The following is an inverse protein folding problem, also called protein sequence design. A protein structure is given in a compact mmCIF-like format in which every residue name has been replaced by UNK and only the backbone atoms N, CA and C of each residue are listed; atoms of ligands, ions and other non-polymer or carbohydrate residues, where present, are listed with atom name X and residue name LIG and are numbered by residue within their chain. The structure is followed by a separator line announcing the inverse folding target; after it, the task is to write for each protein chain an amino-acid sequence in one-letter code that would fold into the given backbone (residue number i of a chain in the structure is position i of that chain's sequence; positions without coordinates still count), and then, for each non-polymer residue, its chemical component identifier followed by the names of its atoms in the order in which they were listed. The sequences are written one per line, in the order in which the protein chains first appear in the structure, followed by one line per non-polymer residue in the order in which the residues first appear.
data_IF_357783853130
#
_entry.id   IF_357783853130
#
_cell.length_a   1.000
_cell.length_b   1.000
_cell.length_c   1.000
_cell.angle_alpha   90.00
_cell.angle_beta   90.00
_cell.angle_gamma   90.00
#
_symmetry.space_group_name_H-M   'P 1'
#
loop_
_entity.id
_entity.type
_entity.pdbx_description
1 polymer ?
#
# COMPACT_ATOMS: atom_id res chain seq x y z
N UNK A 1 -3.53 -14.94 -19.30
CA UNK A 1 -3.36 -14.74 -18.12
C UNK A 1 -4.69 -14.16 -17.44
N UNK A 2 -5.17 -14.66 -15.98
CA UNK A 2 -6.36 -14.30 -15.20
C UNK A 2 -5.90 -13.57 -14.24
N UNK A 3 -5.62 -12.17 -14.04
CA UNK A 3 -5.40 -11.37 -12.85
C UNK A 3 -6.85 -10.62 -12.03
N UNK A 4 -6.81 -10.71 -10.52
CA UNK A 4 -7.66 -10.12 -10.12
C UNK A 4 -7.48 -8.92 -10.08
N UNK A 5 -8.11 -7.76 -10.26
CA UNK A 5 -7.57 -6.23 -10.23
C UNK A 5 -8.77 -5.74 -8.56
N UNK A 6 -7.53 -5.42 -7.54
CA UNK A 6 -8.47 -4.96 -6.60
C UNK A 6 -7.70 -3.30 -6.02
N UNK A 7 -8.98 -2.53 -6.58
CA UNK A 7 -8.91 -0.90 -7.04
C UNK A 7 -10.22 -0.64 -6.90
N UNK A 8 -10.92 0.20 -6.59
CA UNK A 8 -11.99 0.90 -6.73
C UNK A 8 -12.01 1.66 -8.01
N UNK A 9 -11.10 1.89 -9.16
CA UNK A 9 -11.09 2.22 -10.36
C UNK A 9 -10.96 0.92 -11.56
N UNK A 10 -11.15 1.27 -13.12
CA UNK A 10 -11.10 0.58 -13.77
C UNK A 10 -9.49 0.23 -13.83
N UNK A 11 -8.80 -0.84 -14.62
CA UNK A 11 -7.15 -0.87 -14.75
C UNK A 11 -6.78 0.24 -15.97
N UNK A 12 -5.86 0.78 -15.90
CA UNK A 12 -5.11 1.65 -16.74
C UNK A 12 -4.64 0.69 -17.74
N UNK A 13 -4.83 1.61 -19.05
CA UNK A 13 -4.19 0.59 -20.27
C UNK A 13 -2.66 0.35 -19.82
N UNK A 14 -1.61 1.51 -19.19
CA UNK A 14 -0.46 1.07 -19.02
C UNK A 14 -0.14 -0.01 -18.07
N UNK A 15 -0.80 -0.49 -17.23
CA UNK A 15 -1.01 -1.64 -16.17
C UNK A 15 -1.26 -2.87 -17.09
N UNK A 16 -2.25 -2.63 -17.91
CA UNK A 16 -2.43 -3.64 -19.12
C UNK A 16 -1.50 -4.38 -19.80
N UNK A 17 -0.97 -3.29 -20.16
CA UNK A 17 0.04 -3.36 -21.04
C UNK A 17 1.21 -4.03 -20.48
N UNK A 18 1.51 -3.71 -19.22
CA UNK A 18 2.55 -3.62 -18.21
C UNK A 18 2.67 -5.21 -17.87
N UNK A 19 1.39 -5.72 -17.91
CA UNK A 19 1.62 -7.05 -17.18
C UNK A 19 1.61 -7.97 -18.18
N UNK A 20 0.94 -7.58 -19.78
CA UNK A 20 0.88 -8.24 -20.89
C UNK A 20 2.50 -8.53 -21.62
N UNK A 21 3.42 -7.65 -21.15
CA UNK A 21 5.10 -7.83 -21.55
C UNK A 21 5.52 -8.70 -20.34
N UNK A 22 5.18 -8.77 -18.89
CA UNK A 22 5.53 -9.23 -17.88
C UNK A 22 5.13 -10.70 -18.20
N UNK A 23 3.82 -11.33 -18.52
CA UNK A 23 3.81 -12.12 -18.56
C UNK A 23 3.64 -13.15 -20.43
N UNK A 24 4.19 -12.26 -21.16
CA UNK A 24 4.10 -12.75 -22.66
C UNK A 24 3.22 -13.09 -23.70
N UNK A 25 2.10 -12.96 -22.77
CA UNK A 25 0.61 -13.39 -22.99
C UNK A 25 -0.30 -12.20 -22.74
N UNK A 26 -1.56 -11.83 -23.54
CA UNK A 26 -2.85 -11.43 -23.51
C UNK A 26 -3.43 -11.93 -21.76
N UNK A 27 -3.70 -10.58 -21.20
CA UNK A 27 -3.86 -10.65 -18.93
C UNK A 27 -5.65 -10.35 -20.00
N UNK A 28 -6.60 -11.35 -19.13
CA UNK A 28 -7.94 -10.88 -18.23
C UNK A 28 -7.74 -10.46 -17.37
N UNK A 29 -8.53 -9.16 -16.90
CA UNK A 29 -8.84 -8.43 -15.37
C UNK A 29 -10.06 -9.00 -15.09
N UNK A 30 -10.36 -9.80 -14.22
CA UNK A 30 -11.01 -9.89 -12.90
C UNK A 30 -11.50 -8.71 -11.85
N UNK A 31 -12.36 -7.56 -12.33
CA UNK A 31 -12.47 -6.12 -11.76
C UNK A 31 -12.69 -6.92 -10.90
N UNK A 32 -12.29 -6.82 -8.92
CA UNK A 32 -13.08 -7.17 -7.94
C UNK A 32 -14.19 -5.93 -7.16
N UNK A 33 -15.14 -6.20 -7.53
CA UNK A 33 -16.29 -5.18 -7.37
C UNK A 33 -16.96 -5.44 -5.57
N UNK A 34 -16.34 -5.93 -4.66
CA UNK A 34 -16.66 -6.44 -3.54
C UNK A 34 -16.12 -5.38 -2.71
N UNK A 35 -16.25 -5.53 -1.20
CA UNK A 35 -16.11 -4.49 0.01
C UNK A 35 -14.24 -5.04 -0.14
N UNK A 36 -13.67 -3.60 -0.14
CA UNK A 36 -11.98 -3.58 -0.14
C UNK A 36 -11.68 -3.48 1.46
N UNK A 37 -13.16 -4.00 2.31
CA UNK A 37 -11.86 -3.54 3.53
C UNK A 37 -11.41 -4.30 4.37
N UNK A 38 -11.53 -5.68 3.83
CA UNK A 38 -10.68 -6.77 4.45
C UNK A 38 -9.99 -7.81 3.17
N UNK A 39 -8.67 -8.09 3.48
CA UNK A 39 -8.08 -8.54 2.31
C UNK A 39 -8.09 -9.85 2.36
N UNK A 40 -8.97 -10.56 3.49
CA UNK A 40 -9.51 -11.97 2.82
C UNK A 40 -10.44 -12.39 2.12
N UNK A 41 -11.28 -11.06 1.91
CA UNK A 41 -12.38 -11.22 0.71
C UNK A 41 -11.59 -11.37 -0.55
N UNK A 42 -10.51 -10.61 -0.41
CA UNK A 42 -9.81 -10.93 -2.10
C UNK A 42 -8.81 -12.21 -2.03
N UNK A 43 -8.98 -12.87 -1.47
CA UNK A 43 -8.32 -14.25 -1.04
C UNK A 43 -9.52 -15.37 -1.34
N UNK A 44 -10.25 -15.26 -0.06
CA UNK A 44 -11.43 -15.83 -0.75
C UNK A 44 -12.04 -15.88 -2.41
N UNK A 45 -12.38 -15.06 -3.14
CA UNK A 45 -12.73 -14.45 -4.13
C UNK A 45 -11.38 -15.15 -5.55
N UNK A 46 -10.44 -14.69 -5.30
CA UNK A 46 -9.27 -15.50 -5.83
C UNK A 46 -9.41 -16.83 -5.45
N UNK A 47 -9.75 -17.51 -4.53
CA UNK A 47 -9.62 -19.42 -4.61
C UNK A 47 -10.54 -19.77 -4.90
N UNK A 48 -11.37 -19.13 -4.90
CA UNK A 48 -13.15 -19.45 -5.34
C UNK A 48 -12.91 -19.24 -7.18
N UNK A 49 -12.95 -18.31 -7.80
CA UNK A 49 -12.36 -17.62 -9.31
C UNK A 49 -10.65 -18.71 -9.76
N UNK A 50 -10.30 -19.37 -8.95
CA UNK A 50 -9.01 -19.79 -9.30
C UNK A 50 -7.90 -19.20 -9.98
N UNK A 51 -7.98 -18.40 -9.42
CA UNK A 51 -7.06 -16.75 -10.05
C UNK A 51 -5.55 -16.95 -9.14
N UNK A 52 -4.77 -16.95 -9.88
CA UNK A 52 -3.29 -17.03 -8.93
C UNK A 52 -2.34 -15.56 -9.03
N UNK A 53 -3.17 -14.58 -9.40
CA UNK A 53 -2.47 -13.40 -9.20
C UNK A 53 -3.31 -12.30 -9.05
N UNK A 54 -2.73 -11.42 -8.64
CA UNK A 54 -3.75 -10.30 -7.75
C UNK A 54 -2.92 -9.16 -7.75
N UNK A 55 -3.24 -7.85 -8.44
CA UNK A 55 -2.75 -7.08 -9.04
C UNK A 55 -3.40 -5.59 -7.91
N UNK A 56 -3.07 -5.47 -6.98
CA UNK A 56 -3.44 -4.36 -5.93
C UNK A 56 -3.01 -2.67 -6.03
N UNK A 57 -4.33 -1.60 -5.96
CA UNK A 57 -3.94 -0.30 -6.34
C UNK A 57 -4.47 0.09 -4.88
N UNK A 58 -3.69 -0.26 -3.72
CA UNK A 58 -4.05 -0.05 -2.39
C UNK A 58 -3.30 0.69 -1.09
N UNK A 59 -3.76 1.03 -0.08
CA UNK A 59 -2.60 1.29 1.31
C UNK A 59 -1.54 0.23 1.39
N UNK A 60 -0.77 0.11 1.41
CA UNK A 60 0.88 -0.26 2.06
C UNK A 60 0.24 -1.60 2.82
N UNK A 61 -0.21 -1.04 4.00
CA UNK A 61 -0.95 -1.83 5.00
C UNK A 61 -1.82 -3.07 4.43
N UNK A 62 -2.67 -2.67 3.88
CA UNK A 62 -3.59 -3.49 2.89
C UNK A 62 -2.90 -4.52 2.06
N UNK A 63 -1.93 -4.21 1.33
CA UNK A 63 -0.86 -4.64 0.57
C UNK A 63 0.02 -5.91 1.31
N UNK A 64 0.21 -5.20 2.74
CA UNK A 64 0.78 -6.41 3.57
C UNK A 64 0.06 -7.50 3.98
N UNK A 65 -0.71 -6.81 4.63
CA UNK A 65 -2.06 -8.53 4.83
C UNK A 65 -2.30 -8.98 3.95
N UNK A 66 -2.31 -8.11 2.17
CA UNK A 66 -2.75 -9.40 1.01
C UNK A 66 -1.82 -10.39 0.55
N UNK A 67 -0.40 -9.83 1.06
CA UNK A 67 0.83 -10.44 0.76
C UNK A 67 1.08 -11.51 1.21
N UNK A 68 0.52 -11.72 2.77
CA UNK A 68 1.24 -12.59 3.52
C UNK A 68 -0.21 -13.26 3.61
N UNK A 69 -1.47 -13.46 3.32
CA UNK A 69 -2.56 -14.21 3.10
C UNK A 69 -1.87 -15.23 1.64
N UNK A 70 -1.83 -14.22 0.88
CA UNK A 70 -1.54 -14.75 -0.28
C UNK A 70 -0.34 -15.95 -0.60
N UNK A 71 0.62 -15.65 -0.23
CA UNK A 71 1.56 -16.51 0.14
C UNK A 71 1.08 -17.74 0.97
N UNK A 72 0.35 -18.02 1.90
CA UNK A 72 -0.37 -18.93 2.45
C UNK A 72 -1.21 -19.48 1.50
N UNK A 73 -1.39 -19.26 0.71
CA UNK A 73 -2.88 -19.69 -0.21
C UNK A 73 -2.13 -19.87 -1.63
N UNK A 74 -0.53 -20.15 -1.97
CA UNK A 74 0.00 -19.84 -3.59
C UNK A 74 -0.11 -18.51 -4.11
N UNK A 75 -0.91 -17.76 -4.10
CA UNK A 75 -1.49 -16.51 -4.59
C UNK A 75 -0.24 -15.79 -4.70
N UNK A 76 0.22 -15.16 -6.23
CA UNK A 76 0.59 -14.12 -6.13
C UNK A 76 0.19 -12.14 -6.08
N UNK A 77 0.67 -11.55 -5.04
CA UNK A 77 0.57 -10.41 -4.89
C UNK A 77 1.75 -9.42 -5.84
N UNK A 78 0.32 -8.69 -6.69
CA UNK A 78 1.71 -7.44 -7.43
C UNK A 78 1.24 -6.24 -6.99
N UNK A 79 2.29 -5.16 -7.11
CA UNK A 79 1.57 -4.26 -6.45
C UNK A 79 1.67 -3.09 -7.76
N UNK A 80 0.39 -2.31 -8.05
CA UNK A 80 0.61 -0.99 -8.75
C UNK A 80 1.72 0.08 -8.00
N UNK A 81 2.80 0.74 -8.83
CA UNK A 81 3.62 1.71 -8.18
C UNK A 81 3.14 2.84 -9.02
N UNK A 82 2.39 3.50 -8.22
CA UNK A 82 1.54 5.01 -8.52
C UNK A 82 2.64 5.94 -8.08
N UNK A 83 3.03 6.82 -8.98
CA UNK A 83 3.70 8.40 -8.35
C UNK A 83 3.01 9.11 -8.40
N UNK A 84 2.32 10.60 -6.85
CA UNK A 84 1.77 11.36 -7.50
C UNK A 84 2.20 12.39 -7.96
N UNK A 85 1.17 13.08 -9.11
CA UNK A 85 1.85 13.99 -9.85
C UNK A 85 1.43 15.45 -9.65
N UNK A 86 0.03 15.72 -8.74
CA UNK A 86 -0.89 16.60 -8.22
C UNK A 86 -1.58 16.22 -7.17
N UNK A 87 -1.68 17.21 -6.46
CA UNK A 87 -3.12 17.81 -5.52
C UNK A 87 -3.87 18.83 -5.74
N UNK A 88 -4.94 18.55 -5.84
CA UNK A 88 -5.82 19.78 -6.16
C UNK A 88 -7.12 19.57 -5.36
N UNK A 89 -7.59 21.17 -5.26
CA UNK A 89 -9.24 21.12 -4.54
C UNK A 89 -10.08 20.79 -5.63
N UNK A 90 -9.88 20.97 -6.93
CA UNK A 90 -10.87 21.46 -7.94
C UNK A 90 -10.31 19.61 -8.58
N UNK A 91 -11.93 19.12 -9.09
CA UNK A 91 -12.52 18.01 -9.69
C UNK A 91 -11.83 18.19 -11.53
N UNK A 92 -12.48 19.58 -11.96
CA UNK A 92 -12.04 19.95 -13.26
C UNK A 92 -10.74 19.89 -13.34
N UNK A 93 -9.69 20.46 -12.70
CA UNK A 93 -8.00 20.08 -12.50
C UNK A 93 -7.63 19.34 -12.86
N UNK A 94 -8.24 17.93 -11.86
CA UNK A 94 -7.88 16.77 -12.00
C UNK A 94 -8.36 15.86 -13.30
N UNK A 95 -9.27 16.34 -13.49
CA UNK A 95 -9.97 15.82 -15.02
C UNK A 95 -8.97 16.04 -15.98
N UNK A 96 -8.71 17.05 -15.95
CA UNK A 96 -7.79 17.56 -17.28
C UNK A 96 -6.59 16.71 -17.12
N UNK A 97 -6.03 17.10 -15.82
CA UNK A 97 -4.74 16.45 -15.74
C UNK A 97 -4.51 14.78 -16.24
N UNK A 98 -5.58 13.98 -15.97
CA UNK A 98 -5.90 13.13 -16.24
C UNK A 98 -6.20 13.07 -18.08
N UNK A 99 -6.83 13.68 -18.45
CA UNK A 99 -7.02 14.08 -20.09
C UNK A 99 -5.44 13.98 -21.01
N UNK A 100 -4.97 14.27 -20.10
CA UNK A 100 -3.76 14.82 -21.28
C UNK A 100 -2.66 13.60 -21.26
N UNK A 101 -3.13 12.47 -20.31
CA UNK A 101 -2.70 11.17 -20.43
C UNK A 101 -3.47 10.32 -19.42
N UNK A 102 -4.27 9.94 -20.36
CA UNK A 102 -5.57 9.02 -19.38
C UNK A 102 -5.40 7.60 -19.51
N UNK A 103 -4.19 6.83 -20.09
CA UNK A 103 -3.99 5.45 -20.34
C UNK A 103 -2.59 5.39 -19.34
N UNK A 104 -2.38 6.76 -18.95
CA UNK A 104 -1.25 6.46 -17.26
C UNK A 104 -1.54 6.90 -16.13
N UNK A 105 -2.85 8.08 -16.36
CA UNK A 105 -3.15 8.83 -15.29
C UNK A 105 -4.34 8.09 -14.74
N UNK A 106 -4.93 8.35 -13.01
CA UNK A 106 -6.23 8.50 -12.79
C UNK A 106 -6.17 9.45 -11.68
N UNK A 107 -7.38 10.02 -10.97
CA UNK A 107 -7.30 10.32 -9.74
C UNK A 107 -8.28 9.92 -8.80
N UNK A 108 -7.91 9.64 -7.25
CA UNK A 108 -8.75 9.90 -6.42
C UNK A 108 -9.32 10.72 -5.62
N UNK A 109 -10.09 10.59 -5.23
CA UNK A 109 -11.50 11.57 -4.65
C UNK A 109 -11.56 11.47 -3.17
N UNK A 110 -10.33 12.27 -2.09
CA UNK A 110 -10.61 12.06 -0.85
C UNK A 110 -12.01 13.30 0.13
N UNK A 111 -12.55 13.43 -0.85
CA UNK A 111 -13.90 14.28 -0.28
C UNK A 111 -13.39 15.87 -0.33
N UNK A 112 -12.27 16.26 -0.45
CA UNK A 112 -11.64 17.36 0.11
C UNK A 112 -10.71 17.90 -0.92
N UNK A 113 -10.02 16.99 -1.52
CA UNK A 113 -8.83 16.92 -2.62
C UNK A 113 -8.61 16.04 -3.32
N UNK A 114 -8.65 16.29 -4.40
CA UNK A 114 -8.46 15.19 -5.53
C UNK A 114 -6.41 15.37 -5.81
N UNK A 115 -6.31 13.61 -5.88
CA UNK A 115 -4.67 13.51 -6.19
C UNK A 115 -4.56 12.62 -7.24
N UNK A 116 -3.81 13.44 -8.04
CA UNK A 116 -3.94 12.98 -9.23
C UNK A 116 -2.52 11.99 -9.46
N UNK A 117 -2.42 10.69 -9.92
CA UNK A 117 -1.31 9.81 -10.13
C UNK A 117 -1.15 9.11 -11.62
N UNK A 118 0.12 9.08 -11.54
CA UNK A 118 0.91 8.50 -12.74
C UNK A 118 1.15 6.92 -12.31
N UNK A 119 0.78 6.27 -13.80
CA UNK A 119 1.24 4.66 -13.37
C UNK A 119 2.62 5.02 -13.47
N UNK A 120 3.53 4.04 -12.90
CA UNK A 120 5.28 3.96 -13.32
C UNK A 120 5.47 2.35 -13.95
N UNK A 121 4.83 1.50 -13.09
CA UNK A 121 5.60 -0.19 -13.22
C UNK A 121 4.92 -1.12 -12.08
N UNK A 122 4.97 -2.21 -12.51
CA UNK A 122 4.19 -3.28 -11.48
C UNK A 122 5.54 -4.02 -10.98
N UNK A 123 5.49 -3.94 -9.80
CA UNK A 123 6.38 -4.42 -9.17
C UNK A 123 5.52 -5.85 -8.44
N UNK A 124 6.50 -7.33 -8.29
CA UNK A 124 6.25 -8.02 -6.99
C UNK A 124 6.66 -7.96 -5.78
N UNK A 125 5.67 -8.45 -4.50
CA UNK A 125 6.43 -8.17 -3.74
C UNK A 125 7.07 -9.67 -2.95
N UNK A 126 8.28 -9.11 -3.03
CA UNK A 126 9.37 -10.27 -2.53
C UNK A 126 9.16 -10.79 -1.06
N UNK A 127 9.19 -9.35 -0.46
CA UNK A 127 8.93 -10.34 1.04
C UNK A 127 8.87 -8.53 1.71
N UNK A 128 8.72 -8.31 3.43
CA UNK A 128 8.17 -7.32 4.10
C UNK A 128 9.69 -7.49 5.62
N UNK A 129 10.02 -6.41 5.57
CA UNK A 129 10.92 -6.34 7.21
C UNK A 129 10.26 -5.23 7.78
N UNK A 130 9.89 -5.73 8.96
CA UNK A 130 9.94 -4.13 10.26
C UNK A 130 10.99 -4.18 10.58
N UNK A 131 11.48 -2.94 11.06
CA UNK A 131 12.78 -2.59 12.14
C UNK A 131 11.96 -1.86 12.98
N UNK A 132 12.42 -2.42 14.23
CA UNK A 132 11.78 -1.52 15.46
C UNK A 132 13.03 -0.28 15.97
N UNK A 133 12.44 0.66 16.21
CA UNK A 133 13.36 1.78 16.71
C UNK A 133 13.63 1.84 18.17
N UNK A 134 14.72 2.69 18.70
CA UNK A 134 14.04 2.65 20.12
C UNK A 134 13.76 3.84 20.57
N UNK A 135 12.66 3.77 21.55
CA UNK A 135 11.60 5.17 22.03
C UNK A 135 12.32 5.70 21.91
N UNK A 136 12.26 6.90 21.49
CA UNK A 136 13.21 8.42 21.11
C UNK A 136 12.33 9.22 21.88
N UNK A 137 12.84 10.59 22.91
CA UNK A 137 11.80 11.86 22.99
C UNK A 137 11.55 11.92 21.49
N UNK A 138 10.11 12.53 21.45
CA UNK A 138 10.41 13.21 19.76
C UNK A 138 10.47 14.29 19.36
N UNK A 139 11.32 14.75 20.19
CA UNK A 139 12.11 15.82 19.68
C UNK A 139 13.34 15.25 18.80
N UNK A 140 14.11 14.62 18.52
CA UNK A 140 15.05 13.97 17.95
C UNK A 140 14.41 13.65 16.63
N UNK A 141 13.55 14.26 15.92
CA UNK A 141 13.44 14.14 14.38
C UNK A 141 14.69 14.34 13.53
N UNK A 142 15.59 14.46 13.67
CA UNK A 142 17.08 15.03 13.21
C UNK A 142 17.42 13.09 12.89
N UNK A 143 17.23 12.46 14.02
CA UNK A 143 17.61 10.86 13.28
C UNK A 143 17.15 10.05 13.20
N UNK A 144 15.62 10.56 13.31
CA UNK A 144 14.37 9.80 12.19
C UNK A 144 15.05 10.36 10.82
N UNK A 145 14.86 10.99 10.58
CA UNK A 145 15.29 12.02 9.48
C UNK A 145 16.73 10.94 8.49
N UNK A 146 17.83 11.08 9.34
CA UNK A 146 18.89 10.62 9.45
C UNK A 146 19.04 9.05 8.72
N UNK A 147 18.01 8.40 9.54
CA UNK A 147 17.35 6.97 9.66
C UNK A 147 16.96 6.47 8.17
N UNK A 148 16.36 7.56 8.26
CA UNK A 148 15.55 7.43 6.75
C UNK A 148 16.52 7.36 5.33
N UNK A 149 17.04 8.69 5.64
CA UNK A 149 17.95 9.32 4.82
C UNK A 149 18.94 7.88 4.22
N UNK A 150 19.65 7.16 5.31
CA UNK A 150 20.63 6.23 5.47
C UNK A 150 19.98 5.10 4.53
N UNK A 151 18.51 4.86 4.63
CA UNK A 151 17.56 3.93 4.26
C UNK A 151 17.53 4.07 2.84
N UNK A 152 17.75 5.35 2.55
CA UNK A 152 17.50 5.92 1.06
C UNK A 152 19.36 5.44 0.17
N UNK A 153 19.77 5.68 0.92
CA UNK A 153 21.28 6.04 0.49
C UNK A 153 21.94 4.52 0.12
N UNK A 154 21.75 3.31 0.71
CA UNK A 154 21.89 1.92 0.28
C UNK A 154 21.38 1.46 -0.56
N UNK A 155 20.43 2.27 -1.82
CA UNK A 155 19.81 1.26 -2.92
C UNK A 155 19.33 0.30 -2.66
N UNK A 156 18.17 -0.06 -1.61
CA UNK A 156 16.72 -0.48 -1.77
C UNK A 156 15.91 0.46 -2.01
N UNK A 157 15.60 0.39 -3.58
CA UNK A 157 14.83 1.91 -4.04
C UNK A 157 13.07 1.66 -3.44
N UNK A 158 12.89 3.14 -3.30
CA UNK A 158 12.28 4.13 -4.60
C UNK A 158 11.78 5.40 -3.20
N UNK A 159 11.89 6.26 -3.79
CA UNK A 159 10.86 7.81 -4.16
C UNK A 159 10.60 8.67 -2.47
N UNK A 160 11.43 9.64 -2.35
CA UNK A 160 11.56 10.19 -0.65
C UNK A 160 10.34 10.55 -0.72
N UNK A 161 9.35 10.69 -1.32
CA UNK A 161 8.34 11.93 -0.91
C UNK A 161 7.38 10.75 -0.67
N UNK A 162 7.33 9.67 -0.62
CA UNK A 162 6.39 8.47 -0.08
C UNK A 162 7.09 8.42 1.37
N UNK A 163 7.55 9.08 2.25
CA UNK A 163 7.97 9.10 3.79
C UNK A 163 7.09 9.27 4.42
N UNK A 164 6.29 10.91 4.29
CA UNK A 164 5.18 11.46 5.05
C UNK A 164 3.88 9.91 5.22
N UNK A 165 3.45 9.33 3.99
CA UNK A 165 3.07 9.31 3.71
C UNK A 165 2.98 7.48 4.13
N UNK A 166 4.21 7.22 4.57
CA UNK A 166 4.15 5.75 5.20
C UNK A 166 4.31 6.03 6.54
N UNK A 167 4.40 6.96 7.73
CA UNK A 167 4.56 7.73 8.57
C UNK A 167 2.91 7.23 8.65
N UNK A 168 2.12 8.30 8.27
CA UNK A 168 0.64 8.33 8.54
C UNK A 168 0.21 7.03 8.67
N UNK A 169 0.81 5.94 7.33
CA UNK A 169 -0.48 4.26 7.11
C UNK A 169 0.31 3.80 8.67
N UNK A 170 1.54 4.00 8.93
CA UNK A 170 2.49 3.15 10.38
C UNK A 170 0.76 4.05 11.73
N UNK A 171 1.15 4.92 12.01
CA UNK A 171 0.45 5.74 12.78
C UNK A 171 -1.02 4.71 12.61
N UNK A 172 -1.57 5.14 11.75
CA UNK A 172 -3.14 4.58 11.51
C UNK A 172 -3.08 3.04 11.51
N UNK A 173 -2.19 2.29 11.50
CA UNK A 173 -1.76 0.84 11.41
C UNK A 173 -1.39 0.11 13.22
N UNK A 174 -0.78 1.16 13.50
CA UNK A 174 -0.78 1.00 15.27
C UNK A 174 -2.19 1.43 15.70
N UNK A 175 -3.03 2.53 15.63
CA UNK A 175 -4.09 2.80 15.94
C UNK A 175 -4.80 1.82 16.11
N UNK A 176 -5.03 1.03 14.99
CA UNK A 176 -6.02 -0.26 14.08
C UNK A 176 -5.54 -1.32 14.90
N UNK A 177 -4.43 -1.62 15.40
CA UNK A 177 -3.91 -3.01 15.94
C UNK A 177 -4.58 -2.65 17.66
N UNK A 178 -4.47 -1.60 17.83
CA UNK A 178 -4.84 -1.45 19.41
C UNK A 178 -6.06 -1.02 19.29
N UNK A 179 -6.77 -0.91 18.36
CA UNK A 179 -8.21 -0.94 18.40
C UNK A 179 -8.47 -2.38 18.54
N UNK A 180 -7.92 -3.48 18.17
CA UNK A 180 -8.05 -5.21 17.39
C UNK A 180 -8.14 -5.70 18.68
N UNK A 181 -6.56 -5.05 19.44
CA UNK A 181 -6.22 -6.19 20.96
C UNK A 181 -7.27 -6.16 22.15
N UNK A 182 -7.53 -7.54 22.50
CA UNK A 182 -8.33 -7.49 23.83
C UNK A 182 -7.57 -6.89 24.96
N UNK A 183 -8.83 -6.10 25.58
CA UNK A 183 -8.26 -4.98 26.85
C UNK A 183 -6.89 -5.95 27.84
N UNK A 184 -6.62 -7.49 27.72
CA UNK A 184 -5.87 -8.03 28.04
C UNK A 184 -4.37 -8.12 28.06
N UNK A 185 -4.15 -8.15 26.32
CA UNK A 185 -2.89 -7.92 25.67
C UNK A 185 -2.51 -6.28 25.86
N UNK A 186 -3.55 -5.55 25.66
CA UNK A 186 -3.49 -3.69 25.84
C UNK A 186 -2.78 -3.88 26.96
N UNK A 187 -3.38 -4.30 28.53
CA UNK A 187 -3.08 -3.71 29.68
C UNK A 187 -1.08 -4.63 29.62
N UNK A 188 -1.48 -5.63 29.32
CA UNK A 188 0.48 -6.10 29.02
C UNK A 188 1.26 -5.32 28.99
N UNK A 189 0.78 -4.81 27.16
CA UNK A 189 2.09 -3.79 26.83
C UNK A 189 1.99 -2.74 27.40
N UNK A 190 0.70 -2.07 27.95
CA UNK A 190 0.83 -1.02 29.16
C UNK A 190 1.49 -1.39 30.33
N UNK A 191 1.62 -2.28 30.83
CA UNK A 191 2.48 -2.72 31.71
C UNK A 191 4.04 -2.99 31.46
N UNK A 192 4.14 -3.44 30.08
CA UNK A 192 5.50 -3.39 29.69
C UNK A 192 6.08 -2.29 29.66
N UNK A 193 5.41 -0.86 28.93
CA UNK A 193 5.97 -0.08 28.50
C UNK A 193 6.22 0.59 29.84
N UNK A 194 5.17 0.76 31.22
CA UNK A 194 5.76 1.18 32.50
C UNK A 194 6.69 0.40 33.56
N UNK A 195 6.80 -0.71 32.95
CA UNK A 195 7.96 -1.38 33.63
C UNK A 195 9.12 -0.65 32.69
N UNK A 196 9.37 -0.99 31.39
CA UNK A 196 10.55 -0.31 30.81
C UNK A 196 10.61 1.74 31.17
N UNK A 197 10.13 2.21 31.75
CA UNK A 197 10.18 3.12 32.65
C UNK A 197 10.19 3.61 33.76
N UNK A 198 10.17 2.74 34.28
CA UNK A 198 10.80 2.70 35.77
C UNK A 198 12.13 1.86 36.12
N UNK A 199 12.70 1.17 35.08
CA UNK A 199 14.01 0.80 35.07
C UNK A 199 14.69 2.16 34.64
N UNK A 200 14.31 3.37 34.42
CA UNK A 200 15.67 4.44 34.29
C UNK A 200 15.46 5.11 35.45
#
# INVERSE_FOLDING_TARGET
MRVLFASRHPPLKAEIDALEKIFREPVSFEVYRGSLSKAEHLIEYAEKEKIQYILAVLPLWFIYHLYTLGKQKNITVLYSVMKPVKETKSLTEAELLVSQDPDRRTYVDYGKIYKVFEFVEIRRIAGISIRLLPLKDPKDEAEERKIAEEMMSTGEGRDPRAVPYILEELGNLIDLLFAQMSPRILNKAEMLIKMLKEIR
#
